data_IF_515236271452
#
_entry.id   IF_515236271452
#
_cell.length_a   1.000
_cell.length_b   1.000
_cell.length_c   1.000
_cell.angle_alpha   90.00
_cell.angle_beta   90.00
_cell.angle_gamma   90.00
#
_symmetry.space_group_name_H-M   'P 1'
#
loop_
_entity.id
_entity.type
_entity.pdbx_description
1 polymer ?
#
# COMPACT_ATOMS: atom_id res chain seq x y z
N UNK A 1 26.94 22.35 63.33
CA UNK A 1 27.76 21.22 62.65
C UNK A 1 27.56 21.14 61.19
N UNK A 2 28.62 22.05 60.28
CA UNK A 2 27.75 21.86 58.81
C UNK A 2 29.23 22.66 58.08
N UNK A 3 29.57 21.04 57.92
CA UNK A 3 31.35 21.00 57.25
C UNK A 3 30.68 20.98 55.61
N UNK A 4 31.08 22.70 55.21
CA UNK A 4 31.01 22.89 53.84
C UNK A 4 32.23 21.78 53.48
N UNK A 5 31.34 21.18 52.15
CA UNK A 5 32.19 20.27 51.31
C UNK A 5 32.46 21.32 50.18
N UNK A 6 33.93 22.39 50.77
CA UNK A 6 34.11 22.59 49.28
C UNK A 6 34.95 22.32 48.54
N UNK A 7 34.65 22.61 47.31
CA UNK A 7 34.89 21.85 46.23
C UNK A 7 36.13 21.24 45.70
N UNK A 8 36.17 19.88 45.84
CA UNK A 8 37.78 18.95 44.80
C UNK A 8 37.31 20.05 43.58
N UNK A 9 38.84 20.83 43.62
CA UNK A 9 38.98 20.74 42.03
C UNK A 9 39.39 19.92 41.56
N UNK A 10 38.69 19.12 40.84
CA UNK A 10 38.85 17.77 40.08
C UNK A 10 40.28 17.88 39.52
N UNK A 11 41.65 17.19 40.11
CA UNK A 11 42.24 17.27 39.85
C UNK A 11 43.11 17.17 38.39
N UNK A 12 43.17 17.75 37.54
CA UNK A 12 44.15 17.67 36.21
C UNK A 12 44.81 16.85 35.46
N UNK A 13 45.35 16.55 36.99
CA UNK A 13 46.33 15.53 36.44
C UNK A 13 45.36 14.13 37.00
N UNK A 14 44.96 13.47 37.65
CA UNK A 14 43.95 12.60 37.62
C UNK A 14 42.71 12.47 36.20
N UNK A 15 42.47 13.40 35.74
CA UNK A 15 41.67 13.31 34.46
C UNK A 15 42.47 12.87 33.11
N UNK A 16 43.75 13.83 33.33
CA UNK A 16 44.74 13.35 32.17
C UNK A 16 45.12 11.86 32.43
N UNK A 17 45.76 11.20 33.51
CA UNK A 17 45.60 9.45 34.07
C UNK A 17 44.44 8.85 33.24
N UNK A 18 43.65 9.43 33.23
CA UNK A 18 42.66 8.31 33.05
C UNK A 18 41.86 9.03 31.79
N UNK A 19 42.30 9.42 31.15
CA UNK A 19 42.01 10.14 29.48
C UNK A 19 43.08 9.36 28.35
N UNK A 20 44.28 8.97 29.56
CA UNK A 20 45.61 9.02 28.79
C UNK A 20 45.50 7.18 28.79
N UNK A 21 44.98 6.43 30.20
CA UNK A 21 44.60 4.85 30.42
C UNK A 21 43.20 4.79 29.26
N UNK A 22 42.08 5.52 28.84
CA UNK A 22 41.55 5.17 27.73
C UNK A 22 42.13 5.31 26.59
N UNK A 23 42.67 6.06 26.34
CA UNK A 23 43.01 6.43 24.89
C UNK A 23 43.93 5.18 24.32
N UNK A 24 45.02 4.54 25.45
CA UNK A 24 46.15 3.31 25.53
C UNK A 24 45.01 2.27 25.21
N UNK A 25 43.98 1.90 25.88
CA UNK A 25 43.80 0.82 26.52
C UNK A 25 42.11 0.50 25.46
N UNK A 26 41.12 1.37 25.82
CA UNK A 26 40.02 1.37 25.67
C UNK A 26 39.46 1.95 23.75
N UNK A 27 40.48 2.90 23.21
CA UNK A 27 40.46 3.46 22.10
C UNK A 27 41.02 2.85 20.38
N UNK A 28 42.12 1.91 21.42
CA UNK A 28 42.53 1.34 20.06
C UNK A 28 41.54 -0.28 19.66
N UNK A 29 41.04 -0.72 20.72
CA UNK A 29 40.06 -1.71 20.76
C UNK A 29 38.59 -1.48 19.80
N UNK A 30 38.04 -0.29 20.08
CA UNK A 30 36.97 0.52 19.44
C UNK A 30 37.23 0.46 18.07
N UNK A 31 38.66 0.83 17.68
CA UNK A 31 39.59 1.20 16.51
C UNK A 31 39.44 0.09 15.70
N UNK A 32 40.14 -0.90 16.54
CA UNK A 32 39.97 -2.50 15.59
C UNK A 32 39.06 -2.90 15.47
N UNK A 33 37.53 -3.19 16.45
CA UNK A 33 36.47 -3.45 15.92
C UNK A 33 36.08 -3.04 15.22
N UNK A 34 35.64 -2.06 15.08
CA UNK A 34 35.06 -1.12 13.82
C UNK A 34 36.02 -1.27 12.19
N UNK A 35 37.03 -1.13 12.30
CA UNK A 35 37.94 -1.54 11.43
C UNK A 35 37.27 -3.11 10.62
N UNK A 36 37.41 -4.20 11.81
CA UNK A 36 37.25 -5.62 11.43
C UNK A 36 35.18 -5.28 10.87
N UNK A 37 34.71 -4.46 11.47
CA UNK A 37 33.52 -4.60 10.70
C UNK A 37 33.32 -4.01 9.22
N UNK A 38 33.90 -3.04 9.18
CA UNK A 38 34.14 -2.51 7.74
C UNK A 38 35.01 -3.52 7.06
N UNK A 39 35.64 -4.15 7.41
CA UNK A 39 36.62 -4.92 7.06
C UNK A 39 35.47 -6.56 6.33
N UNK A 40 35.09 -6.58 7.73
CA UNK A 40 34.01 -7.99 7.08
C UNK A 40 32.94 -7.47 6.35
N UNK A 41 32.23 -5.93 6.77
CA UNK A 41 31.12 -5.37 5.51
C UNK A 41 31.41 -5.36 4.19
N UNK A 42 33.09 -5.39 3.59
CA UNK A 42 33.72 -4.90 2.63
C UNK A 42 33.29 -6.91 1.96
N UNK A 43 34.13 -7.75 2.84
CA UNK A 43 33.94 -9.09 2.15
C UNK A 43 32.38 -9.53 1.89
N UNK A 44 31.55 -9.55 2.87
CA UNK A 44 30.05 -9.78 2.50
C UNK A 44 29.34 -9.16 1.22
N UNK A 45 29.89 -8.02 0.92
CA UNK A 45 29.53 -6.74 -0.09
C UNK A 45 30.53 -7.43 -1.73
N UNK A 46 31.38 -7.73 -1.30
CA UNK A 46 32.29 -8.40 -2.38
C UNK A 46 31.52 -9.89 -3.07
N UNK A 47 30.78 -10.65 -2.20
CA UNK A 47 30.76 -11.72 -2.08
C UNK A 47 30.01 -12.01 -3.46
N UNK A 48 30.23 -12.40 -4.65
CA UNK A 48 28.62 -12.52 -5.46
C UNK A 48 27.58 -13.64 -5.37
N UNK A 49 27.54 -13.87 -4.25
CA UNK A 49 26.28 -14.67 -3.97
C UNK A 49 25.37 -13.94 -3.14
N UNK A 50 26.15 -13.07 -2.42
CA UNK A 50 25.34 -12.12 -1.42
C UNK A 50 24.59 -11.17 -2.12
N UNK A 51 25.53 -10.48 -3.04
CA UNK A 51 24.92 -10.03 -4.09
C UNK A 51 23.61 -10.24 -4.71
N UNK A 52 23.88 -11.11 -5.59
CA UNK A 52 22.67 -11.57 -6.15
C UNK A 52 21.69 -12.45 -5.31
N UNK A 53 22.10 -12.78 -4.00
CA UNK A 53 20.68 -12.72 -3.00
C UNK A 53 19.78 -11.15 -2.76
N UNK A 54 21.02 -10.42 -2.59
CA UNK A 54 20.03 -8.70 -1.92
C UNK A 54 19.37 -8.35 -3.23
N UNK A 55 20.20 -8.44 -4.57
CA UNK A 55 18.84 -7.74 -5.46
C UNK A 55 18.11 -8.72 -5.80
N UNK A 56 18.04 -9.54 -5.73
CA UNK A 56 16.79 -10.68 -6.02
C UNK A 56 15.76 -10.25 -4.89
N UNK A 57 16.18 -10.36 -3.73
CA UNK A 57 15.39 -9.85 -2.52
C UNK A 57 15.00 -7.76 -2.83
N UNK A 58 15.56 -6.98 -2.99
CA UNK A 58 15.14 -5.39 -3.53
C UNK A 58 14.07 -5.82 -4.79
N UNK A 59 14.06 -6.97 -5.83
CA UNK A 59 13.58 -6.74 -7.18
C UNK A 59 12.37 -7.27 -6.47
N UNK A 60 12.09 -8.63 -5.79
CA UNK A 60 10.76 -9.08 -5.25
C UNK A 60 10.09 -8.02 -4.18
N UNK A 61 10.74 -7.43 -3.11
CA UNK A 61 10.15 -6.19 -2.37
C UNK A 61 9.72 -5.65 -3.10
N UNK A 62 10.04 -4.50 -4.50
CA UNK A 62 9.99 -3.79 -4.93
C UNK A 62 8.56 -4.04 -5.86
N UNK A 63 8.26 -4.90 -6.41
CA UNK A 63 6.89 -5.73 -7.00
C UNK A 63 6.06 -5.41 -6.37
N UNK A 64 6.23 -5.86 -4.73
CA UNK A 64 4.99 -5.99 -3.92
C UNK A 64 4.86 -4.72 -3.18
N UNK A 65 5.60 -3.67 -3.57
CA UNK A 65 5.15 -2.25 -2.78
C UNK A 65 4.26 -1.72 -3.39
N UNK A 66 4.09 -1.38 -5.09
CA UNK A 66 3.53 -0.89 -4.86
C UNK A 66 1.83 -1.43 -5.13
N UNK A 67 1.62 -2.99 -5.34
CA UNK A 67 0.52 -3.63 -5.12
C UNK A 67 0.08 -3.45 -3.39
N UNK A 68 1.05 -3.07 -1.97
CA UNK A 68 0.69 -3.39 -1.36
C UNK A 68 0.18 -1.39 -0.49
N UNK A 69 0.82 -0.62 -0.92
CA UNK A 69 0.69 1.29 -1.17
C UNK A 69 -0.73 1.23 -1.74
N UNK A 70 -1.38 0.29 -2.77
CA UNK A 70 -2.23 1.15 -3.24
C UNK A 70 -3.76 0.24 -3.31
N UNK A 71 -3.15 -0.85 -2.67
CA UNK A 71 -4.25 -2.30 -1.81
C UNK A 71 -5.53 -1.39 -1.37
N UNK A 72 -5.66 -0.77 0.01
CA UNK A 72 -6.39 -0.18 0.69
C UNK A 72 -7.14 0.92 0.25
N UNK A 73 -6.09 1.91 -0.91
CA UNK A 73 -6.72 2.96 -1.74
C UNK A 73 -7.82 2.30 -2.84
N UNK A 74 -7.88 1.08 -3.41
CA UNK A 74 -7.91 -0.33 -4.82
C UNK A 74 -9.26 -0.57 -3.84
N UNK A 75 -9.04 -0.93 -2.57
CA UNK A 75 -10.49 -1.54 -2.00
C UNK A 75 -11.59 -0.35 -1.64
N UNK A 76 -11.02 0.74 -0.97
CA UNK A 76 -11.77 1.91 -0.75
C UNK A 76 -12.89 2.85 -1.90
N UNK A 77 -11.74 2.33 -3.05
CA UNK A 77 -12.71 3.02 -4.13
C UNK A 77 -13.17 2.18 -5.27
N UNK A 78 -12.82 1.07 -5.37
CA UNK A 78 -13.47 -0.06 -6.03
C UNK A 78 -14.75 -0.64 -5.41
N UNK A 79 -14.93 -0.98 -3.94
CA UNK A 79 -16.21 -1.08 -3.08
C UNK A 79 -16.41 -0.47 -2.22
N UNK A 80 -16.24 1.13 -2.48
CA UNK A 80 -17.35 2.03 -1.46
C UNK A 80 -17.07 1.49 0.17
N UNK A 81 -15.89 0.78 0.28
CA UNK A 81 -15.90 0.60 1.90
C UNK A 81 -15.12 1.50 2.39
N UNK A 82 -15.23 2.01 3.31
CA UNK A 82 -14.23 3.00 4.25
C UNK A 82 -13.06 2.55 4.48
N UNK A 83 -12.24 3.55 4.81
CA UNK A 83 -10.92 3.63 4.92
C UNK A 83 -10.12 2.75 5.91
N UNK A 84 -10.92 3.08 7.02
CA UNK A 84 -10.56 2.29 8.72
C UNK A 84 -11.00 0.38 7.76
N UNK A 85 -12.08 0.08 7.73
CA UNK A 85 -12.27 -0.88 7.34
C UNK A 85 -11.65 -1.74 5.95
N UNK A 86 -11.10 -1.21 5.05
CA UNK A 86 -9.86 -1.55 4.04
C UNK A 86 -9.17 -1.61 4.56
N UNK A 87 -7.88 -0.88 5.52
CA UNK A 87 -7.01 -0.90 6.10
C UNK A 87 -6.98 -2.49 7.01
N UNK A 88 -8.14 -2.52 8.18
CA UNK A 88 -8.47 -3.44 9.06
C UNK A 88 -8.10 -4.79 8.36
N UNK A 89 -9.00 -4.80 7.03
CA UNK A 89 -8.87 -6.11 6.32
C UNK A 89 -7.29 -6.55 5.84
N UNK A 90 -6.64 -5.70 4.79
CA UNK A 90 -5.13 -5.69 4.51
C UNK A 90 -4.65 -6.38 5.89
N UNK A 91 -4.65 -5.92 7.22
CA UNK A 91 -3.96 -5.47 7.91
C UNK A 91 -4.56 -7.04 8.45
N UNK A 92 -5.40 -7.69 8.49
CA UNK A 92 -5.70 -9.29 9.41
C UNK A 92 -5.27 -10.10 8.46
N UNK A 93 -4.95 -9.75 7.14
CA UNK A 93 -4.53 -10.73 6.01
C UNK A 93 -3.06 -10.91 5.69
N UNK A 94 -2.40 -9.56 5.96
CA UNK A 94 -1.07 -10.00 5.59
C UNK A 94 -0.11 -10.22 6.89
N UNK A 95 -0.73 -9.92 8.02
CA UNK A 95 -0.10 -10.43 9.63
C UNK A 95 0.15 -12.13 9.51
N UNK A 96 -1.17 -12.47 9.43
CA UNK A 96 -0.81 -13.86 9.99
C UNK A 96 -0.11 -14.67 8.33
N UNK A 97 -0.13 -13.95 6.99
CA UNK A 97 0.70 -14.81 5.93
C UNK A 97 2.09 -14.76 6.09
N UNK A 98 2.25 -13.55 6.76
CA UNK A 98 4.11 -13.21 7.28
C UNK A 98 4.68 -14.32 7.90
N UNK A 99 4.00 -14.40 9.43
CA UNK A 99 4.21 -14.87 10.34
C UNK A 99 4.15 -16.79 10.03
N UNK A 100 3.11 -16.98 9.41
CA UNK A 100 2.97 -18.61 8.60
C UNK A 100 4.35 -18.46 7.29
N UNK A 101 4.73 -17.69 6.74
CA UNK A 101 5.88 -17.93 5.64
C UNK A 101 7.28 -18.02 6.65
N UNK A 102 7.04 -17.50 7.29
CA UNK A 102 8.29 -17.34 8.65
C UNK A 102 8.98 -18.45 9.46
N UNK A 103 7.33 -18.96 9.77
CA UNK A 103 7.34 -20.24 10.86
C UNK A 103 7.91 -21.50 9.21
N UNK A 104 7.03 -21.87 8.65
CA UNK A 104 7.30 -22.72 7.79
C UNK A 104 8.39 -22.85 7.09
N UNK A 105 8.90 -21.59 6.62
CA UNK A 105 10.79 -21.26 5.89
C UNK A 105 11.86 -21.73 6.93
N UNK A 106 11.35 -21.48 8.52
CA UNK A 106 12.70 -22.20 9.25
C UNK A 106 12.35 -23.60 9.52
N UNK A 107 10.85 -24.08 9.55
CA UNK A 107 10.64 -25.40 9.70
C UNK A 107 11.34 -26.10 8.36
N UNK A 108 11.23 -25.62 7.04
CA UNK A 108 11.53 -26.36 5.86
C UNK A 108 13.08 -26.67 6.39
N UNK A 109 14.19 -25.46 6.03
CA UNK A 109 15.02 -25.17 6.35
C UNK A 109 15.78 -26.49 7.37
N UNK A 110 15.36 -26.29 8.87
CA UNK A 110 15.75 -27.36 9.82
C UNK A 110 15.21 -28.62 9.68
N UNK A 111 14.18 -29.15 9.00
CA UNK A 111 13.46 -30.34 8.55
C UNK A 111 14.76 -30.78 7.72
N UNK A 112 15.30 -30.08 6.13
CA UNK A 112 15.33 -30.89 5.07
C UNK A 112 17.12 -30.13 5.22
N UNK A 113 17.58 -29.97 6.57
CA UNK A 113 19.57 -29.43 6.75
C UNK A 113 20.02 -29.15 5.52
N UNK A 114 19.54 -27.94 4.92
CA UNK A 114 19.35 -27.38 3.99
C UNK A 114 21.32 -26.94 4.06
N UNK A 115 22.28 -27.33 3.38
CA UNK A 115 23.27 -26.28 3.57
C UNK A 115 23.34 -25.14 2.36
N UNK A 116 24.62 -24.32 2.60
CA UNK A 116 24.32 -22.76 1.52
C UNK A 116 23.39 -22.51 0.75
N UNK A 117 23.83 -23.80 -0.21
CA UNK A 117 23.93 -23.50 -1.72
C UNK A 117 22.33 -24.17 -2.07
N UNK A 118 21.60 -25.10 -1.12
CA UNK A 118 20.51 -25.09 -0.96
C UNK A 118 18.90 -24.51 -0.45
N UNK A 119 19.82 -23.53 0.69
CA UNK A 119 19.14 -22.38 1.21
C UNK A 119 18.95 -21.12 -0.05
N UNK A 120 19.97 -21.15 -0.55
CA UNK A 120 20.07 -20.20 -1.82
C UNK A 120 19.02 -20.27 -3.02
N UNK A 121 19.24 -21.41 -3.29
CA UNK A 121 17.88 -22.10 -4.53
C UNK A 121 16.56 -21.86 -3.92
N UNK A 122 16.20 -22.71 -2.69
CA UNK A 122 14.88 -22.51 -2.32
C UNK A 122 14.43 -20.79 -2.49
N UNK A 123 15.38 -20.23 -2.39
CA UNK A 123 14.96 -18.72 -1.77
C UNK A 123 14.35 -17.93 -3.33
N UNK A 124 15.72 -18.51 -4.35
CA UNK A 124 14.81 -18.19 -5.96
C UNK A 124 13.96 -18.77 -6.46
N UNK A 125 14.08 -20.25 -6.14
CA UNK A 125 12.92 -21.07 -6.43
C UNK A 125 11.43 -20.12 -5.81
N UNK A 126 11.21 -20.11 -4.96
CA UNK A 126 10.23 -19.19 -4.15
C UNK A 126 9.83 -17.99 -4.46
N UNK A 127 11.09 -17.21 -5.18
CA UNK A 127 10.75 -15.75 -6.11
C UNK A 127 10.23 -16.24 -7.36
N UNK A 128 10.19 -16.87 -8.12
CA UNK A 128 10.17 -17.47 -9.39
C UNK A 128 8.55 -17.98 -9.50
N UNK A 129 8.64 -18.90 -8.28
CA UNK A 129 6.80 -19.13 -8.29
C UNK A 129 5.99 -18.14 -8.04
N UNK A 130 6.34 -17.19 -7.09
CA UNK A 130 5.82 -16.13 -6.66
C UNK A 130 5.67 -14.83 -8.31
N UNK A 131 6.10 -15.11 -8.70
CA UNK A 131 6.69 -14.37 -10.48
C UNK A 131 5.32 -15.15 -11.13
N UNK A 132 5.04 -15.95 -11.19
CA UNK A 132 4.14 -17.11 -12.19
C UNK A 132 2.97 -17.11 -11.20
N UNK A 133 2.61 -17.11 -9.81
CA UNK A 133 1.30 -16.77 -9.15
C UNK A 133 0.96 -15.70 -9.39
N UNK A 134 1.52 -14.71 -9.71
CA UNK A 134 0.67 -12.69 -9.39
C UNK A 134 0.04 -12.88 -10.71
N UNK A 135 0.64 -13.19 -11.72
CA UNK A 135 -0.54 -12.89 -12.69
C UNK A 135 -1.50 -14.02 -13.10
N UNK A 136 -1.59 -15.27 -12.74
CA UNK A 136 -2.32 -15.96 -12.50
C UNK A 136 -3.82 -15.55 -11.29
N UNK A 137 -3.44 -14.82 -10.34
CA UNK A 137 -4.75 -14.32 -9.73
C UNK A 137 -5.57 -12.98 -10.71
N UNK A 138 -4.47 -12.80 -11.84
CA UNK A 138 -5.71 -12.09 -12.86
C UNK A 138 -6.46 -12.72 -13.62
N UNK A 139 -6.42 -14.01 -13.92
CA UNK A 139 -7.45 -15.00 -14.34
C UNK A 139 -8.50 -14.91 -13.56
N UNK A 140 -8.09 -15.03 -12.04
CA UNK A 140 -9.10 -15.65 -10.98
C UNK A 140 -10.27 -14.29 -10.65
N UNK A 141 -11.03 -13.32 -11.59
CA UNK A 141 -11.24 -12.11 -11.57
C UNK A 141 -12.69 -12.49 -10.46
N UNK A 142 -12.90 -11.66 -9.83
CA UNK A 142 -14.38 -11.34 -9.26
C UNK A 142 -15.60 -10.53 -9.68
N UNK A 143 -16.68 -10.84 -10.35
CA UNK A 143 -17.82 -10.26 -10.86
C UNK A 143 -17.56 -8.41 -10.00
N UNK A 144 -16.98 -7.76 -11.40
CA UNK A 144 -17.18 -6.27 -11.10
C UNK A 144 -18.58 -5.72 -10.68
N UNK A 145 -18.72 -4.76 -9.76
CA UNK A 145 -19.91 -3.83 -9.86
C UNK A 145 -20.06 -3.06 -11.16
N UNK A 146 -21.28 -3.41 -11.76
CA UNK A 146 -21.61 -3.02 -13.08
C UNK A 146 -21.86 -1.32 -13.21
N UNK A 147 -20.62 -0.81 -13.79
CA UNK A 147 -20.92 0.19 -13.76
C UNK A 147 -21.74 1.26 -15.20
N UNK A 148 -22.80 1.84 -14.93
CA UNK A 148 -23.14 2.71 -16.20
C UNK A 148 -22.88 3.44 -17.14
N UNK A 149 -22.98 3.45 -18.25
CA UNK A 149 -21.77 3.98 -19.57
C UNK A 149 -20.79 3.01 -20.00
N UNK A 150 -20.04 2.55 -18.64
CA UNK A 150 -19.02 1.75 -19.24
C UNK A 150 -18.80 0.05 -19.17
N UNK A 151 -19.50 -0.52 -18.40
CA UNK A 151 -20.08 -2.17 -17.70
C UNK A 151 -21.35 -2.51 -18.49
N UNK A 152 -22.07 -1.65 -18.21
CA UNK A 152 -23.45 -1.73 -18.28
C UNK A 152 -24.11 -0.34 -19.03
N UNK A 153 -25.09 -0.44 -20.29
CA UNK A 153 -25.74 0.18 -20.83
C UNK A 153 -26.94 1.33 -20.01
N UNK A 154 -26.83 2.35 -20.08
CA UNK A 154 -28.31 3.10 -19.39
C UNK A 154 -29.16 2.66 -19.46
N UNK A 155 -30.13 1.70 -18.55
CA UNK A 155 -31.27 0.68 -18.74
C UNK A 155 -32.41 2.19 -18.60
N UNK A 156 -32.75 2.78 -19.44
CA UNK A 156 -34.43 3.62 -20.03
C UNK A 156 -35.31 3.09 -20.83
N UNK A 157 -36.37 3.28 -19.71
CA UNK A 157 -37.89 2.51 -20.71
C UNK A 157 -37.08 1.07 -21.65
N UNK A 158 -37.28 0.19 -21.39
CA UNK A 158 -36.71 -1.15 -22.36
C UNK A 158 -35.83 -0.89 -23.79
N UNK A 159 -35.25 0.85 -24.15
CA UNK A 159 -34.92 0.20 -25.21
C UNK A 159 -33.62 0.42 -24.48
N UNK A 160 -32.42 -0.32 -24.97
CA UNK A 160 -30.95 -0.62 -25.35
C UNK A 160 -30.21 0.43 -26.36
N UNK A 161 -29.82 1.44 -25.77
CA UNK A 161 -28.94 2.19 -26.07
C UNK A 161 -27.40 1.93 -26.53
N UNK A 162 -27.37 1.55 -28.40
CA UNK A 162 -25.96 0.66 -28.49
C UNK A 162 -24.52 1.29 -28.26
N UNK A 163 -23.55 0.58 -27.71
CA UNK A 163 -22.47 0.33 -27.41
C UNK A 163 -21.77 1.19 -28.80
N UNK A 164 -21.64 2.09 -28.21
CA UNK A 164 -20.84 3.01 -28.83
C UNK A 164 -19.89 3.78 -27.51
N UNK A 165 -18.26 3.70 -27.78
CA UNK A 165 -17.59 4.16 -26.79
C UNK A 165 -17.59 4.91 -25.64
N UNK A 166 -17.46 4.54 -24.47
CA UNK A 166 -17.86 4.87 -22.92
C UNK A 166 -19.08 5.95 -22.56
N UNK A 167 -20.46 5.83 -23.19
CA UNK A 167 -21.21 6.43 -22.97
C UNK A 167 -22.07 6.73 -21.37
N UNK A 168 -21.19 7.61 -20.98
CA UNK A 168 -21.87 8.40 -19.80
C UNK A 168 -23.17 9.45 -20.20
N UNK A 169 -23.39 9.81 -21.49
CA UNK A 169 -24.28 10.81 -21.72
C UNK A 169 -25.70 9.37 -21.85
N UNK A 170 -26.61 10.08 -21.36
CA UNK A 170 -28.02 9.21 -21.51
C UNK A 170 -29.17 10.34 -21.10
N UNK A 171 -30.60 9.80 -21.72
CA UNK A 171 -31.74 10.93 -21.41
C UNK A 171 -31.78 11.35 -19.96
N UNK A 172 -31.22 10.39 -19.19
CA UNK A 172 -31.49 10.82 -17.92
C UNK A 172 -30.74 11.99 -17.20
N UNK A 173 -29.65 12.30 -17.88
CA UNK A 173 -28.32 13.09 -17.59
C UNK A 173 -28.03 13.94 -18.95
N UNK A 174 -28.82 13.99 -20.02
CA UNK A 174 -28.82 14.70 -21.26
C UNK A 174 -29.02 16.20 -21.16
N UNK A 175 -29.49 17.01 -19.91
CA UNK A 175 -30.30 18.24 -19.65
C UNK A 175 -29.15 18.66 -18.11
N UNK A 176 -28.52 17.59 -17.91
CA UNK A 176 -27.65 18.13 -16.60
C UNK A 176 -26.06 18.91 -16.33
N UNK A 177 -26.10 18.90 -17.81
CA UNK A 177 -24.95 19.18 -18.20
C UNK A 177 -23.66 19.35 -16.90
N UNK A 178 -23.22 17.82 -17.02
CA UNK A 178 -22.95 17.20 -16.13
C UNK A 178 -21.08 17.40 -16.17
N UNK A 179 -20.10 18.04 -15.22
CA UNK A 179 -18.97 18.43 -15.27
C UNK A 179 -18.44 16.67 -15.09
N UNK A 180 -17.18 16.59 -15.74
CA UNK A 180 -16.42 15.80 -15.78
C UNK A 180 -15.70 15.00 -14.34
N UNK A 181 -16.20 15.35 -13.26
CA UNK A 181 -16.13 15.07 -11.93
C UNK A 181 -16.36 13.32 -11.42
N UNK A 182 -15.39 12.94 -11.13
CA UNK A 182 -15.50 11.58 -10.67
C UNK A 182 -15.81 11.38 -9.24
N UNK A 183 -17.32 11.15 -9.26
CA UNK A 183 -17.40 11.06 -7.39
C UNK A 183 -18.24 9.52 -7.61
N UNK A 184 -17.97 8.51 -7.80
CA UNK A 184 -19.12 7.74 -7.95
C UNK A 184 -20.11 7.17 -6.66
N UNK A 185 -21.27 6.77 -7.10
CA UNK A 185 -22.40 6.29 -6.19
C UNK A 185 -22.85 4.98 -6.51
N UNK A 186 -23.33 4.89 -5.76
CA UNK A 186 -24.21 3.35 -6.38
C UNK A 186 -26.01 3.14 -6.15
N UNK A 187 -26.71 2.87 -6.99
CA UNK A 187 -27.93 3.48 -7.45
C UNK A 187 -28.40 1.96 -6.71
N UNK A 188 -29.60 2.13 -6.22
CA UNK A 188 -30.52 0.74 -5.90
C UNK A 188 -30.76 -0.06 -6.99
N UNK A 189 -30.15 -0.40 -7.81
CA UNK A 189 -30.58 -1.56 -8.91
C UNK A 189 -29.08 -2.10 -8.59
N UNK A 190 -28.18 -1.64 -8.23
CA UNK A 190 -26.58 -2.15 -7.95
C UNK A 190 -25.96 -1.68 -8.95
N UNK A 191 -25.61 -0.82 -9.89
CA UNK A 191 -25.30 -0.11 -10.45
C UNK A 191 -24.43 1.34 -9.98
N UNK A 192 -23.47 1.58 -10.29
CA UNK A 192 -22.29 2.27 -10.44
C UNK A 192 -22.24 3.30 -11.04
N UNK A 193 -22.65 4.75 -10.82
CA UNK A 193 -22.36 5.78 -11.58
C UNK A 193 -21.53 6.72 -11.45
N UNK A 194 -20.98 7.23 -12.34
CA UNK A 194 -19.58 8.15 -12.28
C UNK A 194 -19.97 9.18 -11.41
N UNK A 195 -21.28 9.76 -11.14
CA UNK A 195 -21.09 11.21 -10.26
C UNK A 195 -22.40 11.23 -9.92
N UNK A 196 -23.05 11.90 -8.33
CA UNK A 196 -24.10 12.20 -8.42
C UNK A 196 -25.69 12.66 -9.73
N UNK A 197 -24.57 13.72 -10.62
CA UNK A 197 -24.86 14.21 -11.92
C UNK A 197 -25.45 13.38 -12.79
N UNK A 198 -24.92 12.14 -13.05
CA UNK A 198 -24.80 10.79 -14.21
C UNK A 198 -25.43 9.81 -13.85
N UNK A 199 -26.19 10.12 -11.95
CA UNK A 199 -27.26 9.14 -11.76
C UNK A 199 -28.47 10.46 -11.70
N UNK A 200 -28.80 11.43 -12.85
CA UNK A 200 -30.04 11.84 -12.64
C UNK A 200 -29.56 13.41 -12.12
N UNK A 201 -30.29 14.01 -12.47
CA UNK A 201 -30.88 15.76 -11.91
C UNK A 201 -32.51 16.28 -12.50
N UNK A 202 -32.88 17.15 -11.51
CA UNK A 202 -33.94 17.57 -11.19
C UNK A 202 -33.91 19.84 -12.00
N UNK A 203 -34.50 19.52 -13.20
CA UNK A 203 -34.03 20.98 -13.55
C UNK A 203 -35.24 22.05 -12.06
N UNK A 204 -34.38 21.96 -11.11
CA UNK A 204 -35.32 23.31 -10.26
C UNK A 204 -34.84 25.10 -10.80
N UNK A 205 -36.09 25.62 -11.53
CA UNK A 205 -35.49 26.27 -12.08
C UNK A 205 -35.12 27.36 -10.64
N UNK A 206 -34.13 27.48 -10.26
CA UNK A 206 -33.79 28.55 -9.42
C UNK A 206 -33.81 30.31 -10.00
N UNK A 207 -34.18 30.77 -9.27
CA UNK A 207 -34.64 32.27 -9.30
C UNK A 207 -33.48 32.88 -9.89
N UNK A 208 -33.48 33.99 -10.22
CA UNK A 208 -32.80 35.17 -10.64
C UNK A 208 -32.18 35.66 -10.02
N UNK A 209 -30.41 35.24 -9.55
CA UNK A 209 -29.63 36.14 -9.25
C UNK A 209 -27.72 35.34 -9.15
N UNK A 210 -26.75 35.73 -9.74
CA UNK A 210 -25.66 35.26 -10.01
C UNK A 210 -25.34 34.37 -8.72
N UNK A 211 -25.21 33.27 -8.80
CA UNK A 211 -23.74 32.55 -8.62
C UNK A 211 -24.20 31.26 -7.93
N UNK A 212 -23.23 29.84 -9.31
CA UNK A 212 -23.06 28.53 -8.58
C UNK A 212 -24.17 27.86 -8.35
N UNK A 213 -24.79 27.14 -9.44
CA UNK A 213 -25.94 26.34 -9.07
C UNK A 213 -25.44 25.14 -8.44
N UNK A 214 -25.96 25.28 -6.74
CA UNK A 214 -25.14 24.15 -5.73
C UNK A 214 -26.70 23.16 -6.22
N UNK A 215 -26.23 22.04 -7.18
CA UNK A 215 -27.60 20.54 -7.32
C UNK A 215 -27.33 20.26 -5.49
N UNK A 216 -28.60 21.08 -5.18
CA UNK A 216 -28.98 20.15 -3.35
C UNK A 216 -29.66 19.22 -3.68
N UNK A 217 -30.25 18.98 -4.67
CA UNK A 217 -31.35 17.64 -4.83
C UNK A 217 -31.34 17.08 -6.01
N UNK A 218 -30.10 16.21 -6.35
CA UNK A 218 -30.56 15.40 -7.27
C UNK A 218 -31.25 14.11 -7.07
N UNK A 219 -32.53 14.52 -7.99
CA UNK A 219 -33.52 13.41 -7.84
C UNK A 219 -32.77 12.29 -8.44
N UNK A 220 -31.93 11.19 -8.03
CA UNK A 220 -31.63 10.22 -9.45
C UNK A 220 -32.66 9.51 -10.13
N UNK A 221 -32.36 9.31 -11.43
CA UNK A 221 -33.21 8.55 -12.42
C UNK A 221 -33.85 7.21 -11.61
N UNK A 222 -33.22 6.83 -10.76
CA UNK A 222 -33.55 5.73 -9.68
C UNK A 222 -32.98 5.94 -8.39
N UNK A 223 -33.89 5.66 -7.05
CA UNK A 223 -33.45 5.79 -6.03
C UNK A 223 -31.96 5.59 -5.35
N UNK A 224 -31.30 6.55 -5.18
CA UNK A 224 -29.47 6.05 -4.34
C UNK A 224 -30.23 5.33 -3.33
N UNK A 225 -28.79 4.28 -2.97
CA UNK A 225 -28.54 3.56 -1.47
C UNK A 225 -27.81 4.25 -0.84
N UNK A 226 -28.68 4.90 0.31
CA UNK A 226 -27.37 5.51 1.55
C UNK A 226 -26.67 4.31 2.22
N UNK A 227 -25.80 4.64 2.40
CA UNK A 227 -24.87 3.63 3.11
C UNK A 227 -24.67 4.42 4.52
#
# INVERSE_FOLDING_TARGET
>A
MFKAIKGSRFNVQVGNKAFKDYKDGIFPTILRNSIDLIQASKRILTNSTVIALVLSTCCGINAFVGLRAFSTKYINTQFDVPVSQASMLAGIIIIPCAIFGNITGGIIVKKLKLQKRGMAIMAVMLTAAALVAIPFFFFAGCEQNPKAGLTVPYSINNDTVGWTLPDLQSTCNEDCMCPPAYRPVCGSDGITYTSPCHAGCSSETSDHNNTMVSYNHYHPCKTLQET
#
